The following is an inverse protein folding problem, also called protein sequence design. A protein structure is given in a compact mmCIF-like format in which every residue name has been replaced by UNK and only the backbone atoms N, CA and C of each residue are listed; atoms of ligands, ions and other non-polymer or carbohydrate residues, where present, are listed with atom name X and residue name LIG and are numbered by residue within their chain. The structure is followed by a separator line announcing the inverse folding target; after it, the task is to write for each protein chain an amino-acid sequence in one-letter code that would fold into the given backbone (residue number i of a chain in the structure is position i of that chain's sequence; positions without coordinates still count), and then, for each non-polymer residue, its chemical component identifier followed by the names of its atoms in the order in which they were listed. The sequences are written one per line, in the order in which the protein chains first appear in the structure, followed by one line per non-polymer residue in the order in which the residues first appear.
data_IF_998713575963
#
_entry.id   IF_998713575963
#
_cell.length_a   1.000
_cell.length_b   1.000
_cell.length_c   1.000
_cell.angle_alpha   90.00
_cell.angle_beta   90.00
_cell.angle_gamma   90.00
#
_symmetry.space_group_name_H-M   'P 1'
#
loop_
_entity.id
_entity.type
_entity.pdbx_description
1 polymer ?
#
# COMPACT_ATOMS: atom_id res chain seq x y z
N UNK A 1 1.02 10.76 -5.19
CA UNK A 1 2.31 10.10 -4.39
C UNK A 1 3.57 10.64 -4.60
N UNK A 2 4.56 10.55 -4.03
CA UNK A 2 6.11 11.01 -4.43
C UNK A 2 6.31 9.78 -4.25
N UNK A 3 6.76 8.99 -5.87
CA UNK A 3 6.98 7.33 -5.71
C UNK A 3 8.42 7.59 -5.23
N UNK A 4 9.53 8.43 -5.27
CA UNK A 4 11.12 8.37 -4.74
C UNK A 4 11.28 8.19 -3.46
N UNK A 5 10.01 8.54 -2.57
CA UNK A 5 10.27 8.82 -1.04
C UNK A 5 11.00 7.73 -0.50
N UNK A 6 12.02 7.67 0.23
CA UNK A 6 12.85 6.45 1.03
C UNK A 6 11.97 5.42 0.85
N UNK A 7 11.49 5.31 1.49
CA UNK A 7 10.31 3.57 1.76
C UNK A 7 10.24 3.04 0.49
N UNK A 8 9.48 3.76 -0.67
CA UNK A 8 9.08 3.19 -1.40
C UNK A 8 10.26 2.85 -2.50
N UNK A 9 11.47 3.38 -2.66
CA UNK A 9 12.52 3.20 -2.76
C UNK A 9 12.99 1.24 -2.38
N UNK A 10 13.04 1.82 -0.95
CA UNK A 10 13.20 0.43 -0.21
C UNK A 10 12.62 -0.48 -0.28
N UNK A 11 11.22 -0.29 -0.35
CA UNK A 11 10.25 -1.27 -1.00
C UNK A 11 10.18 -2.00 -2.14
N UNK A 12 10.73 -1.47 -3.21
CA UNK A 12 10.99 -1.34 -4.36
C UNK A 12 11.93 -2.44 -4.44
N UNK A 13 13.94 -1.97 -3.92
CA UNK A 13 14.62 -2.85 -3.59
C UNK A 13 14.48 -4.17 -3.14
N UNK A 14 13.79 -4.60 -2.04
CA UNK A 14 13.36 -6.00 -1.49
C UNK A 14 12.27 -6.46 -2.17
N UNK A 15 11.24 -5.83 -3.15
CA UNK A 15 10.51 -6.65 -4.41
C UNK A 15 11.32 -7.17 -5.54
N UNK A 16 12.60 -6.32 -5.38
CA UNK A 16 13.45 -7.07 -6.59
C UNK A 16 14.44 -8.13 -6.07
N UNK A 17 14.44 -8.47 -4.92
CA UNK A 17 15.08 -9.77 -4.20
C UNK A 17 16.47 -9.04 -3.80
N UNK A 18 16.54 -7.80 -2.97
CA UNK A 18 17.71 -7.51 -2.33
C UNK A 18 17.04 -7.19 -0.94
N UNK A 19 18.45 -7.73 -0.28
CA UNK A 19 18.31 -7.68 1.29
C UNK A 19 19.06 -7.00 2.02
N UNK A 20 18.72 -7.00 3.45
CA UNK A 20 20.01 -6.39 4.26
C UNK A 20 21.74 -6.88 4.20
N UNK A 21 22.15 -7.37 3.05
CA UNK A 21 23.67 -7.78 2.82
C UNK A 21 23.91 -6.57 2.49
N UNK A 22 23.08 -6.16 1.33
CA UNK A 22 23.67 -4.79 0.91
C UNK A 22 23.56 -3.47 2.09
N UNK A 23 24.48 -2.77 1.98
CA UNK A 23 24.87 -2.66 3.27
C UNK A 23 24.12 -0.40 3.62
N UNK A 24 23.64 -0.31 2.52
CA UNK A 24 22.73 0.82 2.21
C UNK A 24 21.38 0.31 2.50
N UNK A 25 20.64 -0.69 2.74
CA UNK A 25 19.41 -1.61 2.82
C UNK A 25 19.55 -1.74 4.28
N UNK A 26 20.33 -2.34 5.08
CA UNK A 26 20.78 -2.74 6.21
C UNK A 26 20.85 -0.85 7.20
N UNK A 27 21.12 0.13 6.25
CA UNK A 27 21.63 1.56 6.90
C UNK A 27 19.37 1.87 7.21
N UNK A 28 19.45 1.87 6.06
CA UNK A 28 17.94 2.19 6.05
C UNK A 28 16.78 1.73 6.99
N UNK A 29 17.09 0.51 7.35
CA UNK A 29 16.32 -0.67 8.28
C UNK A 29 17.09 -0.02 9.58
N UNK A 30 18.23 0.36 9.90
CA UNK A 30 18.78 0.67 11.24
C UNK A 30 17.97 2.29 11.69
N UNK A 31 17.78 2.72 10.12
CA UNK A 31 17.01 4.20 10.94
C UNK A 31 15.74 4.12 10.75
N UNK A 32 15.11 3.03 10.15
CA UNK A 32 14.20 2.62 10.70
C UNK A 32 13.51 2.72 12.60
N UNK A 33 14.76 1.92 12.80
CA UNK A 33 15.01 1.27 14.28
C UNK A 33 15.29 1.92 14.76
N UNK A 34 15.54 3.60 14.78
CA UNK A 34 15.82 4.66 15.74
C UNK A 34 14.29 5.30 16.02
N UNK A 35 13.43 5.53 15.09
CA UNK A 35 12.12 6.51 15.43
C UNK A 35 10.97 5.74 15.38
N UNK A 36 10.77 5.63 17.08
CA UNK A 36 9.41 4.43 16.73
C UNK A 36 8.90 4.95 18.40
N UNK A 37 7.24 5.43 18.50
CA UNK A 37 6.81 5.62 19.31
C UNK A 37 6.55 4.77 20.63
N UNK A 38 6.19 4.96 21.87
CA UNK A 38 5.80 4.21 23.00
C UNK A 38 4.55 3.21 22.68
N UNK A 39 3.87 3.05 21.12
CA UNK A 39 2.95 2.15 21.09
C UNK A 39 3.56 1.19 20.02
N UNK A 40 4.92 1.05 19.63
CA UNK A 40 5.72 0.72 19.03
C UNK A 40 5.94 0.71 17.39
N UNK A 41 5.18 1.82 17.32
CA UNK A 41 4.92 2.40 15.88
C UNK A 41 6.11 3.33 15.11
N UNK A 42 6.54 2.85 14.35
CA UNK A 42 7.64 3.85 13.38
C UNK A 42 7.30 4.71 12.90
N UNK A 43 7.72 5.87 12.90
CA UNK A 43 7.65 7.19 12.54
C UNK A 43 8.59 7.54 11.15
N UNK A 44 7.93 8.32 10.50
CA UNK A 44 8.73 8.58 8.90
C UNK A 44 8.63 10.48 9.65
N UNK A 45 9.37 11.17 8.63
CA UNK A 45 9.61 12.50 8.57
C UNK A 45 8.63 12.61 7.54
N UNK A 46 7.80 13.80 8.41
CA UNK A 46 6.59 14.28 7.85
C UNK A 46 6.46 15.78 7.90
N UNK A 47 6.21 16.18 7.08
CA UNK A 47 5.86 17.68 6.66
C UNK A 47 4.36 18.20 6.57
N UNK A 48 3.52 18.56 7.69
CA UNK A 48 2.28 18.76 7.23
C UNK A 48 2.56 20.33 7.27
N UNK A 49 1.38 21.34 6.95
CA UNK A 49 1.75 22.94 6.54
C UNK A 49 0.68 23.21 7.70
N UNK A 50 1.04 24.19 8.50
CA UNK A 50 0.02 25.08 9.57
C UNK A 50 -1.55 25.18 9.21
N UNK A 51 -1.64 25.48 7.82
CA UNK A 51 -3.24 25.61 7.43
C UNK A 51 -3.56 23.99 7.64
N UNK A 52 -3.26 23.16 7.10
CA UNK A 52 -3.93 21.84 7.43
C UNK A 52 -3.65 21.38 8.58
N UNK A 53 -3.48 22.02 9.98
CA UNK A 53 -3.26 21.85 11.53
C UNK A 53 -1.85 21.08 11.77
N UNK A 54 -0.46 20.75 10.71
CA UNK A 54 0.39 20.81 10.99
C UNK A 54 1.40 21.79 11.97
N UNK A 55 2.82 21.37 11.97
CA UNK A 55 4.20 22.46 12.66
C UNK A 55 4.25 23.36 11.52
N UNK A 56 4.23 22.40 10.32
CA UNK A 56 4.64 23.77 9.36
C UNK A 56 6.23 23.05 8.90
N UNK A 57 7.25 22.26 9.76
CA UNK A 57 8.37 21.54 9.88
C UNK A 57 8.56 20.19 9.78
N UNK A 58 9.46 19.49 9.35
CA UNK A 58 9.79 18.44 9.40
C UNK A 58 9.52 17.71 10.56
N UNK A 59 9.09 16.83 10.87
CA UNK A 59 9.05 16.20 12.23
C UNK A 59 8.52 14.57 12.60
N UNK A 60 9.32 13.79 13.02
CA UNK A 60 9.15 12.01 13.06
C UNK A 60 7.81 12.23 13.88
N UNK A 61 7.01 11.35 13.33
CA UNK A 61 5.42 10.79 13.05
C UNK A 61 5.35 9.85 12.30
N UNK A 62 3.69 9.72 12.55
CA UNK A 62 3.08 8.22 12.09
C UNK A 62 1.86 9.21 11.36
N UNK A 63 1.22 8.77 10.41
CA UNK A 63 -0.14 8.12 9.64
C UNK A 63 -0.47 7.06 9.08
N UNK A 64 -1.53 6.32 9.23
CA UNK A 64 -1.85 5.29 8.49
C UNK A 64 -1.69 4.67 7.04
N UNK A 65 -1.18 6.13 6.67
CA UNK A 65 -0.66 6.29 5.04
C UNK A 65 0.65 6.09 5.14
N UNK A 66 1.63 5.73 6.24
CA UNK A 66 3.11 5.37 5.63
C UNK A 66 3.45 3.97 6.56
N UNK A 67 3.02 4.55 7.92
CA UNK A 67 3.69 3.50 8.73
C UNK A 67 3.47 2.13 8.83
N UNK A 68 2.52 1.12 8.04
CA UNK A 68 2.27 0.31 7.72
C UNK A 68 2.99 -0.16 6.83
N UNK A 69 3.84 0.44 6.07
CA UNK A 69 4.83 0.36 5.14
C UNK A 69 6.11 -0.01 5.63
N UNK A 70 6.66 0.80 6.74
CA UNK A 70 7.72 0.89 7.83
C UNK A 70 7.50 -0.24 8.52
N UNK A 71 6.23 -0.99 9.37
CA UNK A 71 6.15 -2.21 9.52
C UNK A 71 6.44 -3.60 8.23
N UNK A 72 5.97 -3.17 7.24
CA UNK A 72 5.97 -4.32 6.45
C UNK A 72 7.23 -4.74 5.66
N UNK A 73 8.31 -3.53 5.69
CA UNK A 73 9.60 -3.24 5.75
C UNK A 73 10.37 -4.29 6.57
N UNK A 74 10.31 -3.79 8.16
CA UNK A 74 10.69 -4.87 8.88
C UNK A 74 10.36 -6.28 8.83
N UNK A 75 9.31 -6.90 8.34
CA UNK A 75 8.63 -7.96 8.87
C UNK A 75 9.42 -9.08 7.14
N UNK A 76 9.55 -8.13 5.84
CA UNK A 76 10.29 -8.36 5.18
C UNK A 76 11.95 -9.19 5.43
N UNK A 77 12.25 -8.08 5.80
CA UNK A 77 13.91 -8.06 6.39
C UNK A 77 13.82 -9.32 7.41
N UNK A 78 13.42 -9.82 7.99
CA UNK A 78 13.00 -11.30 8.94
C UNK A 78 13.49 -10.39 10.01
N UNK A 79 13.06 -9.00 10.66
CA UNK A 79 13.11 -8.87 12.05
C UNK A 79 12.06 -9.21 13.26
N UNK A 80 12.94 -9.65 13.97
CA UNK A 80 11.64 -10.32 15.23
C UNK A 80 10.77 -9.67 15.26
N UNK A 81 9.51 -10.63 14.99
CA UNK A 81 8.26 -10.22 15.15
C UNK A 81 7.28 -9.80 16.57
N UNK A 82 7.67 -10.35 17.45
CA UNK A 82 7.06 -10.63 18.41
C UNK A 82 8.09 -9.20 19.16
N UNK A 83 9.08 -8.65 18.85
CA UNK A 83 9.55 -6.94 19.75
C UNK A 83 9.32 -6.36 19.02
N UNK A 84 9.64 -6.15 17.48
CA UNK A 84 10.11 -4.87 16.46
C UNK A 84 8.54 -4.92 15.81
N UNK A 85 7.67 -5.73 15.45
CA UNK A 85 6.51 -6.00 14.39
C UNK A 85 5.04 -5.65 15.45
N UNK A 86 5.04 -6.59 16.02
CA UNK A 86 3.50 -7.12 16.96
C UNK A 86 3.03 -5.82 17.59
N UNK A 87 3.98 -5.13 18.05
CA UNK A 87 3.24 -3.96 19.04
C UNK A 87 2.79 -2.95 18.50
N UNK A 88 3.44 -2.30 17.11
CA UNK A 88 3.19 -1.64 16.47
C UNK A 88 1.63 -2.12 15.46
N UNK A 89 1.79 -3.33 14.86
CA UNK A 89 0.52 -3.81 14.28
C UNK A 89 -0.50 -3.80 14.68
N UNK A 90 -0.58 -4.51 16.43
CA UNK A 90 -2.08 -4.54 17.60
C UNK A 90 -2.39 -3.50 17.79
N UNK A 91 -1.67 -2.21 17.62
CA UNK A 91 -2.16 -0.64 17.87
C UNK A 91 -2.56 -0.70 16.33
N UNK A 92 -2.02 -0.78 15.94
CA UNK A 92 -2.15 0.04 14.45
C UNK A 92 -3.80 -0.45 13.93
N UNK A 93 -3.97 -2.00 13.99
CA UNK A 93 -5.32 -2.71 14.02
C UNK A 93 -6.55 -2.39 15.28
N UNK A 94 -6.07 -1.72 16.45
CA UNK A 94 -7.08 -0.95 17.05
C UNK A 94 -7.79 0.34 16.09
N UNK A 95 -7.30 1.15 15.39
CA UNK A 95 -8.43 2.29 14.48
C UNK A 95 -8.89 1.59 13.22
N UNK A 96 -9.44 0.20 13.35
CA UNK A 96 -10.15 -0.83 12.44
C UNK A 96 -11.51 -0.07 12.74
N UNK A 97 -12.06 0.17 11.72
CA UNK A 97 -13.79 0.41 11.80
C UNK A 97 -14.60 -0.47 10.65
N UNK A 98 -16.14 -0.58 10.54
CA UNK A 98 -16.33 -1.33 9.83
C UNK A 98 -16.68 -0.78 8.32
N UNK A 99 -15.75 0.41 7.89
CA UNK A 99 -15.79 0.64 6.62
C UNK A 99 -14.10 0.60 6.23
N UNK A 100 -13.69 -0.02 7.35
CA UNK A 100 -11.95 -0.36 7.21
C UNK A 100 -11.69 0.99 7.83
N UNK A 101 -10.14 1.03 7.69
CA UNK A 101 -9.26 2.10 8.20
C UNK A 101 -9.48 3.48 7.88
N UNK A 102 -9.79 4.44 8.89
CA UNK A 102 -9.74 5.80 8.71
C UNK A 102 -8.43 6.64 8.25
N UNK A 103 -8.56 7.75 8.20
CA UNK A 103 -7.24 8.65 8.16
C UNK A 103 -6.78 8.97 9.87
N UNK A 104 -5.73 8.52 10.52
CA UNK A 104 -5.30 8.19 11.70
C UNK A 104 -3.80 8.84 11.72
N UNK A 105 -3.37 9.63 12.63
CA UNK A 105 -2.25 9.72 12.78
C UNK A 105 -1.69 10.28 14.19
N UNK A 106 -0.22 10.22 14.08
CA UNK A 106 -0.18 10.30 15.35
C UNK A 106 0.15 11.60 16.20
N UNK A 107 -0.01 11.86 17.48
CA UNK A 107 -0.19 13.12 18.33
C UNK A 107 1.00 14.62 17.92
N UNK A 108 2.49 14.13 17.00
CA UNK A 108 3.18 14.42 16.99
C UNK A 108 3.18 15.67 16.00
N UNK A 109 1.80 15.22 15.04
CA UNK A 109 1.06 16.01 13.84
C UNK A 109 0.10 17.24 14.72
N UNK A 110 -0.20 17.10 15.78
CA UNK A 110 -1.02 18.15 15.95
C UNK A 110 -2.74 17.61 15.89
N UNK A 111 -2.80 19.57 15.19
CA UNK A 111 -4.57 19.03 14.70
C UNK A 111 -5.07 18.48 13.80
N UNK A 112 -4.17 17.85 13.10
CA UNK A 112 -4.20 17.64 11.39
C UNK A 112 -4.36 15.88 11.47
N UNK A 113 -5.63 15.98 10.78
CA UNK A 113 -6.68 14.55 10.82
C UNK A 113 -6.46 13.54 9.64
N UNK A 114 -5.78 14.02 8.74
CA UNK A 114 -6.03 13.74 7.29
C UNK A 114 -6.55 14.30 6.18
N UNK A 115 -6.72 14.33 5.17
CA UNK A 115 -7.78 14.75 4.47
C UNK A 115 -9.17 13.80 4.14
N UNK A 116 -10.12 15.04 4.07
CA UNK A 116 -11.51 13.67 3.95
C UNK A 116 -12.78 13.72 5.12
N UNK A 117 -13.66 13.13 5.05
CA UNK A 117 -14.63 13.77 6.26
C UNK A 117 -13.83 12.48 7.26
N UNK A 118 -14.69 13.27 8.52
CA UNK A 118 -13.98 12.42 9.62
C UNK A 118 -14.29 10.73 10.02
N UNK A 119 -15.77 10.42 9.54
CA UNK A 119 -16.34 9.08 9.51
C UNK A 119 -15.81 8.24 8.02
N UNK A 120 -15.12 9.00 6.89
CA UNK A 120 -15.26 8.06 5.92
C UNK A 120 -13.80 7.59 6.00
N UNK A 121 -13.75 6.57 5.86
CA UNK A 121 -12.82 5.38 5.27
C UNK A 121 -11.62 6.22 4.39
N UNK A 122 -10.57 5.98 4.53
CA UNK A 122 -9.13 6.42 3.90
C UNK A 122 -9.03 5.07 2.77
N UNK A 123 -9.12 4.91 1.76
CA UNK A 123 -9.03 3.98 0.72
C UNK A 123 -7.35 3.73 0.85
N UNK A 124 -6.61 4.73 1.02
CA UNK A 124 -5.30 4.03 0.54
C UNK A 124 -4.58 3.61 2.07
N UNK A 125 -5.19 4.31 2.87
CA UNK A 125 -4.56 3.65 4.68
C UNK A 125 -5.24 2.54 4.52
N UNK A 126 -6.71 1.97 4.45
CA UNK A 126 -7.60 0.63 4.05
C UNK A 126 -6.35 -0.50 3.00
N UNK A 127 -5.67 -0.02 2.16
CA UNK A 127 -5.21 -0.72 1.42
C UNK A 127 -4.24 -0.91 1.85
N UNK A 128 -2.96 -0.22 2.20
CA UNK A 128 -1.44 -0.67 2.83
C UNK A 128 -2.06 -1.28 4.14
N UNK A 129 -3.01 -0.97 5.08
CA UNK A 129 -2.92 -1.29 6.20
C UNK A 129 -3.54 -3.62 5.95
N UNK A 130 -4.52 -3.96 4.67
CA UNK A 130 -4.77 -4.82 4.14
C UNK A 130 -3.42 -5.62 3.47
N UNK A 131 -2.60 -4.97 2.84
CA UNK A 131 -1.20 -5.51 2.72
C UNK A 131 -0.18 -6.21 3.69
N UNK A 132 -0.52 -5.29 4.41
CA UNK A 132 0.49 -5.32 5.78
C UNK A 132 0.26 -6.69 6.61
N UNK A 133 -1.32 -6.63 6.80
CA UNK A 133 -1.97 -7.50 8.06
C UNK A 133 -2.14 -9.26 6.68
N UNK A 134 -2.03 -9.35 5.21
CA UNK A 134 -1.80 -9.84 4.43
C UNK A 134 -0.70 -11.08 5.06
N UNK A 135 0.47 -10.14 5.16
CA UNK A 135 1.81 -10.84 5.41
C UNK A 135 1.75 -11.84 6.55
N UNK A 136 0.86 -11.52 7.61
CA UNK A 136 0.95 -12.19 9.03
C UNK A 136 0.12 -12.66 9.20
N UNK A 137 0.54 -14.88 9.49
CA UNK A 137 -0.85 -15.23 9.55
C UNK A 137 -1.67 -15.04 11.27
N UNK A 138 -1.29 -14.41 11.58
CA UNK A 138 -1.95 -14.06 12.90
C UNK A 138 -3.46 -13.27 12.65
N UNK A 139 -3.19 -12.31 11.19
CA UNK A 139 -4.07 -10.97 11.09
C UNK A 139 -4.77 -11.51 10.30
N UNK A 140 -4.64 -12.03 9.26
CA UNK A 140 -4.57 -12.26 7.73
C UNK A 140 -6.28 -12.41 7.52
N UNK A 141 -7.00 -13.31 8.10
CA UNK A 141 -7.91 -13.88 8.60
C UNK A 141 -8.94 -12.77 10.01
N UNK A 142 -8.72 -12.06 10.32
CA UNK A 142 -9.24 -11.20 11.44
C UNK A 142 -10.14 -10.45 10.62
N UNK A 143 -11.11 -9.72 11.97
CA UNK A 143 -11.81 -8.97 11.46
C UNK A 143 -11.88 -8.11 10.76
N UNK A 144 -11.02 -7.13 10.81
CA UNK A 144 -9.82 -5.84 10.52
C UNK A 144 -9.53 -6.11 8.99
N UNK A 145 -8.69 -7.51 8.73
CA UNK A 145 -8.29 -7.48 6.89
C UNK A 145 -9.32 -7.69 6.60
N UNK A 146 -10.66 -8.94 7.05
CA UNK A 146 -11.82 -9.04 6.08
C UNK A 146 -12.76 -7.62 5.94
N UNK A 147 -12.81 -6.63 6.92
CA UNK A 147 -13.37 -5.56 6.72
C UNK A 147 -12.60 -4.56 6.03
N UNK A 148 -10.97 -4.55 5.85
CA UNK A 148 -10.53 -3.99 4.89
C UNK A 148 -10.44 -4.45 3.21
N UNK A 149 -10.80 -5.67 3.36
CA UNK A 149 -10.57 -5.97 2.01
C UNK A 149 -12.32 -5.85 1.47
N UNK A 150 -13.29 -6.04 2.22
CA UNK A 150 -15.06 -5.72 2.01
C UNK A 150 -14.84 -4.30 1.66
N UNK A 151 -14.56 -3.43 2.83
CA UNK A 151 -14.27 -1.87 1.97
C UNK A 151 -13.68 -1.32 0.37
N UNK A 152 -12.75 -2.36 0.59
CA UNK A 152 -11.89 -1.57 -0.88
C UNK A 152 -13.07 -2.51 -1.90
N UNK A 153 -13.59 -3.55 -1.83
CA UNK A 153 -14.27 -4.09 -2.77
C UNK A 153 -15.89 -3.26 -3.16
N UNK A 154 -15.88 -3.31 -1.68
CA UNK A 154 -17.23 -1.68 -1.96
C UNK A 154 -16.87 -0.72 -2.44
N UNK A 155 -15.63 0.06 -2.20
CA UNK A 155 -15.35 0.83 -3.36
C UNK A 155 -15.53 0.47 -5.00
N UNK A 156 -14.96 -0.24 -5.05
CA UNK A 156 -15.29 -0.77 -6.75
C UNK A 156 -16.01 -1.15 -7.04
N UNK A 157 -17.23 -1.93 -6.30
CA UNK A 157 -18.73 -1.81 -6.75
C UNK A 157 -19.35 -0.31 -7.32
N UNK A 158 -19.06 0.63 -6.10
CA UNK A 158 -19.56 1.79 -6.18
C UNK A 158 -18.73 2.76 -7.01
N UNK A 159 -17.64 2.25 -7.55
CA UNK A 159 -16.67 3.12 -7.86
C UNK A 159 -17.31 4.01 -9.10
N UNK A 160 -18.46 3.87 -9.42
CA UNK A 160 -19.21 5.02 -10.38
C UNK A 160 -19.86 6.40 -10.27
N UNK A 161 -19.92 5.95 -8.37
CA UNK A 161 -20.76 7.02 -7.60
C UNK A 161 -20.33 7.18 -6.72
N UNK A 162 -19.27 6.68 -6.21
CA UNK A 162 -18.43 7.16 -4.76
C UNK A 162 -17.41 7.58 -5.62
N UNK A 163 -17.30 8.98 -4.95
CA UNK A 163 -16.09 9.22 -5.13
C UNK A 163 -15.46 10.25 -3.92
N UNK A 164 -14.05 9.09 -2.92
CA UNK A 164 -13.42 9.42 -2.24
C UNK A 164 -12.67 10.28 -1.97
N UNK A 165 -12.55 11.22 -1.51
CA UNK A 165 -11.87 12.62 -1.62
C UNK A 165 -10.53 11.77 -2.02
N UNK A 166 -9.72 12.49 -2.65
CA UNK A 166 -8.31 11.81 -3.94
C UNK A 166 -8.34 10.32 -4.38
N UNK A 167 -9.43 9.16 -3.79
CA UNK A 167 -9.21 8.50 -3.93
C UNK A 167 -10.33 7.80 -4.78
N UNK A 168 -10.74 8.34 -6.12
CA UNK A 168 -11.42 8.65 -6.98
C UNK A 168 -11.52 7.00 -7.88
N UNK A 169 -11.96 5.79 -7.57
CA UNK A 169 -11.51 4.79 -8.43
C UNK A 169 -12.22 5.35 -9.94
N UNK A 170 -11.62 6.24 -10.88
CA UNK A 170 -12.18 6.60 -12.38
C UNK A 170 -11.28 5.91 -13.61
N UNK A 171 -11.28 6.39 -14.39
CA UNK A 171 -10.44 6.25 -15.73
C UNK A 171 -9.44 6.06 -15.27
N UNK A 172 -8.46 6.74 -14.46
CA UNK A 172 -6.95 7.17 -14.01
C UNK A 172 -6.50 5.68 -13.35
N UNK A 173 -7.86 5.71 -12.05
CA UNK A 173 -7.41 3.98 -11.08
C UNK A 173 -7.05 3.08 -12.19
N UNK A 174 -7.74 2.48 -13.43
CA UNK A 174 -7.96 1.71 -14.09
C UNK A 174 -6.57 1.73 -14.86
N UNK A 175 -5.91 2.23 -14.97
CA UNK A 175 -4.49 2.73 -16.39
C UNK A 175 -3.27 1.36 -15.67
N UNK A 176 -3.14 0.84 -15.86
CA UNK A 176 -2.04 -0.50 -15.66
C UNK A 176 -0.57 0.69 -15.27
N UNK A 177 -0.03 0.83 -13.72
CA UNK A 177 1.20 1.65 -13.35
C UNK A 177 1.98 1.00 -12.47
N UNK A 178 3.29 0.72 -12.07
CA UNK A 178 4.22 0.37 -11.58
C UNK A 178 5.18 1.85 -10.94
N UNK A 179 5.84 1.56 -10.20
CA UNK A 179 5.18 0.65 -9.01
C UNK A 179 4.46 0.84 -8.42
N UNK A 180 3.92 -0.51 -7.27
CA UNK A 180 2.76 -0.26 -6.81
C UNK A 180 2.54 0.47 -5.18
N UNK A 181 2.74 1.92 -5.45
CA UNK A 181 3.42 2.89 -4.38
C UNK A 181 1.68 3.76 -4.21
N UNK A 182 0.80 3.40 -4.89
CA UNK A 182 -0.21 4.30 -5.15
C UNK A 182 -1.70 3.51 -5.08
N UNK A 183 -2.62 4.45 -4.98
CA UNK A 183 -3.80 3.77 -5.26
C UNK A 183 -4.36 3.66 -6.35
N UNK A 184 -4.03 2.56 -6.84
CA UNK A 184 -4.46 2.73 -8.51
C UNK A 184 -4.62 0.78 -8.49
N UNK A 185 -5.29 0.39 -9.56
CA UNK A 185 -5.96 -0.96 -10.26
C UNK A 185 -5.12 -2.02 -9.93
N UNK A 186 -3.76 -1.77 -9.96
CA UNK A 186 -2.50 -2.93 -9.91
C UNK A 186 -2.24 -3.20 -8.55
N UNK A 187 -2.21 -1.71 -7.61
CA UNK A 187 -1.95 -2.17 -6.27
C UNK A 187 -2.97 -2.54 -5.43
N UNK A 188 -4.45 -2.29 -5.17
CA UNK A 188 -5.51 -2.97 -4.89
C UNK A 188 -5.88 -4.38 -5.50
N UNK A 189 -5.52 -4.87 -6.46
CA UNK A 189 -5.45 -6.39 -7.41
C UNK A 189 -4.10 -6.95 -6.76
N UNK A 190 -2.97 -6.10 -6.42
CA UNK A 190 -2.23 -6.87 -5.88
C UNK A 190 -1.97 -7.69 -4.30
N UNK A 191 -2.88 -6.49 -3.52
CA UNK A 191 -2.99 -6.87 -2.36
C UNK A 191 -4.34 -7.54 -2.16
N UNK A 192 -4.85 -7.19 -2.80
CA UNK A 192 -6.34 -7.94 -2.69
C UNK A 192 -6.50 -9.59 -3.19
N UNK A 193 -5.38 -10.17 -4.07
CA UNK A 193 -5.11 -11.35 -4.43
C UNK A 193 -4.12 -12.29 -3.47
N UNK A 194 -3.84 -11.47 -2.65
CA UNK A 194 -3.07 -12.42 -1.43
C UNK A 194 -4.70 -13.13 -0.17
N UNK A 195 -5.95 -12.81 -0.37
CA UNK A 195 -6.43 -13.22 0.85
C UNK A 195 -7.78 -14.24 -0.11
N UNK A 196 -7.39 -15.42 0.04
CA UNK A 196 -7.95 -16.88 -0.48
C UNK A 196 -9.25 -16.70 -0.21
N UNK A 197 -10.11 -15.97 0.45
CA UNK A 197 -11.49 -15.84 0.95
C UNK A 197 -11.87 -15.09 -0.16
N UNK A 198 -11.10 -14.57 -1.04
CA UNK A 198 -12.10 -13.62 -2.16
C UNK A 198 -11.97 -14.06 -3.79
N UNK A 199 -11.19 -14.92 -3.76
CA UNK A 199 -10.57 -15.36 -5.14
C UNK A 199 -11.79 -15.91 -6.51
N UNK A 200 -13.55 -16.29 -5.74
CA UNK A 200 -14.08 -15.53 -6.50
C UNK A 200 -15.55 -14.75 -6.11
N UNK A 201 -14.74 -13.87 -5.68
CA UNK A 201 -15.71 -12.68 -5.03
C UNK A 201 -15.62 -12.08 -6.80
N UNK A 202 -17.16 -11.31 -6.95
CA UNK A 202 -17.49 -11.01 -8.56
C UNK A 202 -16.45 -10.20 -8.63
N UNK A 203 -16.56 -8.82 -7.93
CA UNK A 203 -16.07 -7.29 -7.99
C UNK A 203 -14.38 -7.41 -7.79
N UNK A 204 -14.18 -8.43 -7.38
CA UNK A 204 -12.41 -9.32 -7.63
C UNK A 204 -12.07 -9.52 -8.90
N UNK A 205 -13.29 -10.26 -9.33
CA UNK A 205 -12.78 -10.93 -10.51
C UNK A 205 -13.07 -10.02 -11.90
N UNK A 206 -13.84 -9.04 -11.68
CA UNK A 206 -13.91 -7.50 -12.49
C UNK A 206 -12.52 -6.91 -12.87
N UNK A 207 -12.16 -6.86 -11.84
CA UNK A 207 -10.32 -6.05 -11.49
C UNK A 207 -9.64 -7.05 -12.34
N UNK A 208 -9.31 -8.16 -11.63
CA UNK A 208 -8.77 -9.31 -12.71
C UNK A 208 -8.62 -9.58 -13.80
N UNK A 209 -10.24 -9.33 -14.68
CA UNK A 209 -10.61 -9.52 -15.85
C UNK A 209 -9.95 -8.15 -16.59
N UNK A 210 -10.24 -6.95 -16.14
CA UNK A 210 -9.75 -5.87 -16.25
C UNK A 210 -8.04 -5.73 -16.99
N UNK A 211 -7.77 -6.15 -15.85
CA UNK A 211 -6.21 -6.89 -16.08
C UNK A 211 -5.88 -7.79 -17.00
N UNK A 212 -6.25 -9.09 -16.82
CA UNK A 212 -6.11 -9.36 -18.19
C UNK A 212 -6.49 -9.41 -19.55
N UNK A 213 -7.62 -8.05 -19.48
CA UNK A 213 -7.63 -7.38 -20.87
C UNK A 213 -7.05 -7.18 -21.32
N UNK A 214 -6.10 -6.68 -20.15
CA UNK A 214 -4.53 -5.31 -21.43
C UNK A 214 -3.14 -6.62 -21.11
N UNK A 215 -3.39 -7.39 -21.32
CA UNK A 215 -2.11 -8.48 -21.52
C UNK A 215 -2.24 -8.55 -23.36
N UNK A 216 -0.87 -8.42 -23.55
CA UNK A 216 -0.70 -8.33 -24.85
C UNK A 216 -0.74 -10.38 -25.09
N UNK A 217 -0.61 -10.42 -26.44
CA UNK A 217 -0.23 -12.03 -26.93
C UNK A 217 0.74 -12.55 -26.84
N UNK A 218 1.87 -11.93 -26.17
CA UNK A 218 3.36 -12.64 -25.49
C UNK A 218 2.96 -12.62 -24.37
N UNK A 219 1.56 -12.42 -23.21
CA UNK A 219 1.94 -12.43 -21.76
C UNK A 219 2.41 -10.90 -21.54
N UNK A 220 2.74 -10.14 -22.04
CA UNK A 220 3.49 -8.83 -21.34
C UNK A 220 2.19 -7.70 -20.80
N UNK A 221 2.72 -6.66 -20.13
CA UNK A 221 2.02 -5.83 -20.07
C UNK A 221 2.89 -4.32 -20.30
N UNK A 222 2.03 -3.59 -20.57
CA UNK A 222 2.15 -2.12 -21.31
C UNK A 222 2.56 -0.84 -19.66
N UNK A 223 2.38 -0.56 -19.41
CA UNK A 223 2.47 0.82 -18.74
C UNK A 223 1.22 2.13 -18.94
N UNK A 224 0.16 1.93 -18.44
CA UNK A 224 -0.60 3.13 -19.00
C UNK A 224 -0.45 4.46 -18.37
N UNK A 225 -0.33 4.32 -17.41
CA UNK A 225 0.71 5.13 -16.29
C UNK A 225 1.63 5.66 -15.45
N UNK A 226 2.86 6.73 -15.85
CA UNK A 226 4.13 6.53 -14.95
C UNK A 226 4.30 7.39 -13.91
N UNK A 227 5.18 7.15 -13.47
CA UNK A 227 5.90 8.04 -12.44
C UNK A 227 6.98 9.11 -13.50
N UNK A 228 7.00 10.43 -13.11
CA UNK A 228 8.08 11.11 -14.19
C UNK A 228 8.95 11.06 -13.44
N UNK A 229 9.48 10.89 -12.33
CA UNK A 229 10.61 10.99 -11.89
C UNK A 229 11.31 9.32 -11.43
N UNK A 230 10.51 8.18 -12.49
CA UNK A 230 10.98 6.85 -12.38
C UNK A 230 10.94 6.95 -14.47
N UNK A 231 11.13 7.74 -15.22
CA UNK A 231 11.16 7.62 -16.66
C UNK A 231 12.73 6.72 -16.88
N UNK A 232 13.55 6.81 -16.00
CA UNK A 232 14.49 5.92 -16.74
C UNK A 232 14.61 4.35 -16.58
N UNK A 233 13.17 4.36 -15.87
CA UNK A 233 12.88 2.68 -15.57
C UNK A 233 12.10 2.07 -16.76
N UNK A 234 11.77 0.78 -16.85
CA UNK A 234 11.41 0.34 -17.89
C UNK A 234 9.60 0.51 -17.70
N UNK A 235 9.31 0.11 -16.60
CA UNK A 235 7.77 1.15 -16.37
C UNK A 235 8.10 2.44 -16.47
N UNK A 236 8.26 3.75 -17.06
CA UNK A 236 8.99 4.46 -16.87
C UNK A 236 8.20 5.12 -18.00
N UNK A 237 7.73 4.50 -19.19
CA UNK A 237 7.44 4.39 -20.20
C UNK A 237 5.94 4.30 -20.47
N UNK A 238 5.60 4.23 -22.20
CA UNK A 238 3.93 3.63 -22.21
C UNK A 238 4.16 3.12 -23.48
N UNK A 239 4.94 2.78 -24.42
CA UNK A 239 5.13 2.40 -25.50
C UNK A 239 5.27 1.03 -26.07
N UNK A 240 6.48 0.59 -24.87
CA UNK A 240 6.72 -0.60 -24.69
C UNK A 240 6.55 -1.42 -23.65
N UNK A 241 6.79 -3.10 -23.42
CA UNK A 241 6.61 -3.90 -22.63
C UNK A 241 7.19 -3.29 -21.19
N UNK A 242 6.98 -3.43 -20.33
CA UNK A 242 7.59 -3.16 -19.19
C UNK A 242 7.69 -4.99 -18.37
N UNK A 243 8.99 -5.29 -17.98
CA UNK A 243 9.37 -6.31 -17.42
C UNK A 243 8.49 -6.71 -15.63
N UNK A 244 8.48 -5.65 -15.18
CA UNK A 244 8.31 -5.08 -13.60
C UNK A 244 7.26 -5.19 -13.94
N UNK A 245 6.28 -4.38 -14.51
CA UNK A 245 5.06 -4.06 -14.50
C UNK A 245 4.22 -5.19 -15.11
N UNK A 246 4.98 -6.57 -15.84
CA UNK A 246 3.94 -7.68 -16.44
C UNK A 246 4.89 -8.63 -14.79
N UNK A 247 5.69 -8.81 -14.33
CA UNK A 247 6.26 -9.34 -12.79
C UNK A 247 4.70 -9.00 -12.08
N UNK A 248 4.58 -8.25 -11.73
CA UNK A 248 3.53 -7.60 -10.86
C UNK A 248 2.27 -8.09 -11.19
N UNK A 249 1.60 -7.49 -12.25
CA UNK A 249 1.19 -8.74 -13.01
C UNK A 249 0.71 -10.41 -12.82
N UNK A 250 1.84 -10.75 -13.55
CA UNK A 250 1.38 -12.59 -13.22
C UNK A 250 1.56 -12.98 -11.93
N UNK A 251 2.27 -12.34 -10.50
CA UNK A 251 2.08 -12.51 -9.45
C UNK A 251 0.84 -12.22 -9.19
N UNK A 252 -0.01 -11.52 -9.67
CA UNK A 252 -1.41 -11.44 -9.54
C UNK A 252 -2.35 -12.99 -9.41
N UNK A 253 -2.17 -12.99 -11.20
CA UNK A 253 -2.24 -14.00 -12.01
C UNK A 253 -2.39 -15.46 -10.93
N UNK A 254 -1.10 -15.22 -10.94
CA UNK A 254 -0.42 -16.79 -10.06
C UNK A 254 -1.13 -17.12 -9.18
N UNK A 255 -1.60 -16.30 -7.72
CA UNK A 255 -2.23 -16.28 -6.94
C UNK A 255 -3.56 -17.01 -7.47
N UNK A 256 -4.14 -16.80 -8.12
CA UNK A 256 -5.80 -17.07 -8.72
C UNK A 256 -5.35 -18.75 -8.95
N UNK A 257 -4.54 -19.05 -9.16
CA UNK A 257 -3.82 -20.67 -9.83
C UNK A 257 -3.70 -21.63 -8.53
N UNK A 258 -3.10 -21.14 -7.47
CA UNK A 258 -2.83 -21.83 -6.76
C UNK A 258 -3.72 -22.21 -5.80
N UNK A 259 -4.49 -23.37 -6.18
CA UNK A 259 -5.51 -24.08 -5.46
C UNK A 259 -4.85 -24.26 -3.46
#
# INVERSE_FOLDING_TARGET
KNPVLPIHSLRFLLDLGFDTDIPEIKAAVNEILKHQDNNGVYQSLTNIPKHYGGAGVDVFSWCLCDAPLLLLVLLKVGMDYSKYIKPGVDYLVSFSRENGFPCAVSQELGKFRGPGRKDDCCPYATLIMADLLSHIPEYRNTSAAITSVEALLSLWQNSLEQHPYMFYMGTDFRKLKAPSCWYDIVSVAGVLSKYKFIQHDPRFMEMIALIRSKQDEDGFFIPESTYQKLKAWDFGQKKFQSPYLTYLCLRILERLEQE
#
